data_IF_510057798663
#
_entry.id   IF_510057798663
#
_cell.length_a   1.000
_cell.length_b   1.000
_cell.length_c   1.000
_cell.angle_alpha   90.00
_cell.angle_beta   90.00
_cell.angle_gamma   90.00
#
_symmetry.space_group_name_H-M   'P 1'
#
loop_
_entity.id
_entity.type
_entity.pdbx_description
1 polymer ?
#
# COMPACT_ATOMS: atom_id res chain seq x y z
N UNK A 1 -0.16 -10.33 -2.37
CA UNK A 1 0.22 -8.76 -2.39
C UNK A 1 0.82 -8.83 -1.11
N UNK A 2 1.75 -7.48 -0.96
CA UNK A 2 2.72 -7.42 0.14
C UNK A 2 2.24 -6.32 1.21
N UNK A 3 2.28 -6.82 2.75
CA UNK A 3 1.81 -5.94 3.88
C UNK A 3 3.11 -5.70 4.54
N UNK A 4 2.68 -4.14 4.47
CA UNK A 4 3.99 -3.17 4.98
C UNK A 4 3.81 -3.45 6.83
N UNK A 5 4.41 -3.71 7.34
CA UNK A 5 3.94 -4.24 9.14
C UNK A 5 3.80 -2.58 9.65
N UNK A 6 4.32 -1.26 9.01
CA UNK A 6 4.21 0.14 9.88
C UNK A 6 2.52 0.54 9.37
N UNK A 7 2.12 -0.69 8.09
CA UNK A 7 0.81 0.30 7.65
C UNK A 7 -0.54 -0.80 8.13
N UNK A 8 -1.43 -0.62 8.43
CA UNK A 8 -2.17 -1.67 8.20
C UNK A 8 -2.59 -2.11 6.69
N UNK A 9 -3.26 -3.24 6.10
CA UNK A 9 -3.62 -3.67 5.28
C UNK A 9 -4.85 -3.43 4.66
N UNK A 10 -5.11 -2.54 3.63
CA UNK A 10 -6.42 -1.96 2.99
C UNK A 10 -6.61 -2.49 2.11
N UNK A 11 -8.08 -2.72 2.25
CA UNK A 11 -8.82 -3.40 0.69
C UNK A 11 -9.83 -2.18 0.74
N UNK A 12 -10.09 -1.59 -0.70
CA UNK A 12 -10.58 -0.77 -1.41
C UNK A 12 -11.84 -1.07 -2.21
N UNK A 13 -13.45 -0.68 -2.09
CA UNK A 13 -14.23 -1.38 -2.79
C UNK A 13 -15.13 -0.47 -4.06
N UNK A 14 -15.09 -1.11 -4.96
CA UNK A 14 -16.06 0.06 -5.55
C UNK A 14 -16.57 0.84 -5.58
N UNK A 15 -17.73 0.01 -4.01
CA UNK A 15 -19.28 1.04 -3.85
C UNK A 15 -18.61 1.04 -2.28
N UNK A 16 -19.64 1.89 -1.61
CA UNK A 16 -19.45 1.51 -0.06
C UNK A 16 -20.28 0.36 0.34
N UNK A 17 -20.17 -0.42 1.47
CA UNK A 17 -20.63 -1.40 1.74
C UNK A 17 -21.83 -1.16 2.97
N UNK A 18 -22.88 -1.84 2.74
CA UNK A 18 -23.84 -2.15 3.73
C UNK A 18 -23.96 -3.37 4.61
N UNK A 19 -23.73 -4.01 4.19
CA UNK A 19 -23.17 -5.84 4.65
C UNK A 19 -21.93 -6.08 4.73
N UNK A 20 -21.00 -6.03 5.92
CA UNK A 20 -19.83 -7.18 6.01
C UNK A 20 -19.92 -8.13 7.07
N UNK A 21 -19.62 -9.14 7.27
CA UNK A 21 -19.59 -10.28 8.33
C UNK A 21 -17.95 -10.36 8.63
N UNK A 22 -17.78 -9.85 9.62
CA UNK A 22 -15.81 -10.29 9.66
C UNK A 22 -16.19 -11.31 10.26
N UNK A 23 -16.49 -12.36 10.79
CA UNK A 23 -17.11 -13.89 11.52
C UNK A 23 -17.27 -14.73 10.32
N UNK A 24 -17.46 -13.98 9.26
CA UNK A 24 -17.64 -15.25 8.00
C UNK A 24 -15.94 -15.07 7.52
N UNK A 25 -15.30 -14.06 7.70
CA UNK A 25 -13.02 -14.00 6.79
C UNK A 25 -13.15 -14.96 7.54
N UNK A 26 -11.98 -15.77 6.24
CA UNK A 26 -10.88 -16.71 6.76
C UNK A 26 -9.44 -16.08 6.84
N UNK A 27 -8.73 -15.96 7.47
CA UNK A 27 -7.24 -15.83 7.57
C UNK A 27 -6.85 -16.81 8.07
N UNK A 28 -5.94 -17.10 6.77
CA UNK A 28 -4.68 -18.88 7.18
C UNK A 28 -3.12 -18.28 7.15
N UNK A 29 -2.42 -18.62 8.02
CA UNK A 29 -0.95 -18.28 7.62
C UNK A 29 -0.17 -20.00 7.42
N UNK A 30 0.83 -19.78 6.71
CA UNK A 30 1.53 -20.77 6.36
C UNK A 30 2.74 -20.73 7.67
N UNK A 31 2.91 -21.93 7.86
CA UNK A 31 4.17 -22.32 9.22
C UNK A 31 5.31 -22.70 8.32
N UNK A 32 6.10 -22.91 9.36
CA UNK A 32 7.75 -23.52 8.45
C UNK A 32 7.66 -24.56 8.09
N UNK A 33 6.66 -25.38 8.66
CA UNK A 33 6.74 -27.40 8.36
C UNK A 33 5.36 -27.09 7.55
N UNK A 34 4.81 -25.87 6.72
CA UNK A 34 4.22 -25.82 5.63
C UNK A 34 2.29 -26.20 6.50
N UNK A 35 2.36 -26.58 7.94
CA UNK A 35 0.74 -26.54 8.01
C UNK A 35 0.38 -25.14 8.28
N UNK A 36 -0.52 -25.78 8.19
CA UNK A 36 -1.79 -23.79 8.25
C UNK A 36 -2.31 -23.65 9.55
N UNK A 37 -2.38 -22.43 9.76
CA UNK A 37 -3.09 -22.15 11.20
C UNK A 37 -3.67 -21.30 10.81
N UNK A 38 -5.33 -21.31 11.15
CA UNK A 38 -6.45 -20.03 11.33
C UNK A 38 -5.93 -18.68 12.28
N UNK A 39 -5.99 -18.00 11.69
CA UNK A 39 -5.55 -16.67 12.04
C UNK A 39 -6.93 -15.74 12.43
N UNK A 40 -7.16 -15.32 13.74
CA UNK A 40 -8.38 -14.56 13.74
C UNK A 40 -8.13 -12.88 13.50
N UNK A 41 -9.09 -12.44 12.38
CA UNK A 41 -9.01 -11.93 11.68
C UNK A 41 -10.32 -10.90 11.60
N UNK A 42 -10.75 -8.96 11.78
CA UNK A 42 -11.58 -8.48 11.28
C UNK A 42 -11.34 -7.25 10.26
N UNK A 43 -12.48 -6.98 9.86
CA UNK A 43 -12.22 -5.57 8.55
C UNK A 43 -12.91 -4.65 9.51
N UNK A 44 -12.30 -3.33 9.92
CA UNK A 44 -12.94 -2.08 10.28
C UNK A 44 -12.66 -0.69 9.51
N UNK A 45 -14.03 -0.13 8.80
CA UNK A 45 -14.38 0.42 8.42
C UNK A 45 -13.04 2.12 8.69
N UNK A 46 -12.82 2.13 7.44
CA UNK A 46 -12.10 3.91 7.76
C UNK A 46 -12.86 4.76 7.88
N UNK A 47 -12.96 5.95 8.94
CA UNK A 47 -13.51 6.91 9.29
C UNK A 47 -13.28 7.82 7.97
N UNK A 48 -12.41 7.92 7.50
CA UNK A 48 -12.33 9.00 6.49
C UNK A 48 -12.53 8.75 4.60
N UNK A 49 -13.10 7.54 4.29
CA UNK A 49 -13.42 7.03 3.76
C UNK A 49 -14.04 5.56 3.45
N UNK A 50 -15.38 6.08 2.51
CA UNK A 50 -16.59 5.17 3.21
C UNK A 50 -16.26 3.54 2.11
N UNK A 51 -15.77 3.58 1.09
CA UNK A 51 -14.78 2.70 0.75
C UNK A 51 -13.75 1.84 1.05
N UNK A 52 -13.27 1.72 1.73
CA UNK A 52 -11.68 1.96 2.66
C UNK A 52 -12.14 0.87 4.12
N UNK A 53 -11.56 -0.28 4.13
CA UNK A 53 -11.59 -1.03 4.88
C UNK A 53 -10.24 -1.45 5.40
N UNK A 54 -9.98 -1.74 6.85
CA UNK A 54 -8.59 -2.06 7.55
C UNK A 54 -8.91 -3.56 7.77
N UNK A 55 -8.20 -4.26 7.25
CA UNK A 55 -7.77 -5.67 7.83
C UNK A 55 -6.65 -5.82 9.03
N UNK A 56 -7.51 -6.55 10.29
CA UNK A 56 -6.96 -6.09 11.21
C UNK A 56 -6.86 -7.54 12.10
N UNK A 57 -5.39 -7.71 12.10
CA UNK A 57 -5.18 -9.38 12.33
C UNK A 57 -3.75 -9.25 13.16
N UNK A 58 -3.06 -10.30 14.01
CA UNK A 58 -2.12 -10.07 14.08
C UNK A 58 -1.02 -10.94 13.52
N UNK A 59 -0.47 -9.55 12.45
CA UNK A 59 0.23 -9.83 11.58
C UNK A 59 1.83 -10.67 12.20
N UNK A 60 2.68 -11.37 11.46
CA UNK A 60 4.46 -11.54 11.97
C UNK A 60 5.08 -11.63 10.33
N UNK A 61 6.05 -10.58 10.81
CA UNK A 61 7.30 -9.84 10.19
C UNK A 61 7.50 -11.59 9.30
N UNK A 62 7.50 -11.36 7.95
CA UNK A 62 7.78 -12.64 6.99
C UNK A 62 7.05 -13.50 7.01
N UNK A 63 5.46 -13.65 7.44
CA UNK A 63 4.95 -14.51 7.37
C UNK A 63 3.67 -14.44 5.88
N UNK A 64 3.19 -15.37 5.76
CA UNK A 64 2.88 -16.02 4.34
C UNK A 64 0.98 -16.26 4.98
N UNK A 65 0.42 -15.47 3.94
CA UNK A 65 -0.75 -15.43 4.65
C UNK A 65 -2.11 -15.61 3.60
N UNK A 66 -3.06 -16.14 3.77
CA UNK A 66 -4.27 -16.04 2.96
C UNK A 66 -5.47 -15.64 3.39
N UNK A 67 -6.02 -14.60 2.94
CA UNK A 67 -7.11 -14.16 3.57
C UNK A 67 -8.46 -14.64 2.33
N UNK A 68 -9.61 -15.47 2.59
CA UNK A 68 -10.35 -15.35 1.69
C UNK A 68 -11.51 -14.83 2.19
N UNK A 69 -12.74 -14.08 1.69
CA UNK A 69 -13.59 -13.68 1.68
C UNK A 69 -14.65 -14.40 0.67
N UNK A 70 -15.87 -15.09 1.94
CA UNK A 70 -16.62 -16.16 1.09
C UNK A 70 -17.48 -15.30 0.50
N UNK A 71 -18.15 -16.06 -0.55
CA UNK A 71 -19.25 -15.90 -1.30
C UNK A 71 -20.34 -15.20 -0.38
N UNK A 72 -21.23 -13.90 -0.61
CA UNK A 72 -22.37 -13.34 -0.02
C UNK A 72 -21.91 -12.76 1.30
N UNK A 73 -20.41 -12.71 1.58
CA UNK A 73 -19.99 -12.18 3.10
C UNK A 73 -20.00 -10.77 3.18
N UNK A 74 -20.18 -9.79 2.05
CA UNK A 74 -20.25 -8.57 1.62
C UNK A 74 -21.42 -8.25 0.43
N UNK A 75 -21.86 -7.12 0.96
CA UNK A 75 -22.97 -6.95 0.06
C UNK A 75 -22.94 -5.33 -0.27
N UNK A 76 -22.55 -4.79 -0.67
CA UNK A 76 -22.70 -3.27 -1.58
C UNK A 76 -23.65 -2.29 -1.26
N UNK A 77 -23.89 -0.82 -1.15
CA UNK A 77 -25.27 -0.14 -1.37
C UNK A 77 -25.68 -0.43 -2.39
N UNK A 78 -25.75 -1.37 -3.55
CA UNK A 78 -26.40 -1.43 -4.86
C UNK A 78 -27.45 -2.28 -4.52
N UNK A 79 -27.09 -3.48 -3.28
CA UNK A 79 -27.49 -4.86 -3.47
C UNK A 79 -26.72 -6.26 -3.84
N UNK A 80 -25.83 -5.57 -4.58
CA UNK A 80 -24.53 -6.71 -4.80
C UNK A 80 -23.76 -7.82 -3.48
N UNK A 81 -23.92 -8.97 -4.07
CA UNK A 81 -23.13 -9.36 -3.10
C UNK A 81 -21.60 -9.70 -3.78
N UNK A 82 -20.95 -9.92 -3.13
CA UNK A 82 -19.51 -10.75 -3.47
C UNK A 82 -19.50 -12.30 -4.11
N UNK A 83 -18.64 -12.43 -5.13
CA UNK A 83 -17.82 -13.57 -4.95
C UNK A 83 -16.83 -14.34 -5.14
N UNK A 84 -16.66 -15.32 -4.29
CA UNK A 84 -15.85 -15.45 -3.49
C UNK A 84 -14.24 -14.89 -3.66
N UNK A 85 -13.80 -14.47 -2.73
CA UNK A 85 -11.99 -13.71 -2.97
C UNK A 85 -11.12 -14.49 -2.48
N UNK A 86 -10.05 -14.69 -2.80
CA UNK A 86 -8.90 -15.44 -2.09
C UNK A 86 -8.04 -14.25 -2.41
N UNK A 87 -7.08 -13.90 -1.53
CA UNK A 87 -6.12 -12.89 -2.01
C UNK A 87 -4.88 -13.40 -0.80
N UNK A 88 -3.76 -13.74 -1.50
CA UNK A 88 -2.29 -14.62 -0.91
C UNK A 88 -1.69 -12.78 -0.83
N UNK A 89 -1.56 -12.99 0.51
CA UNK A 89 0.20 -11.58 1.38
C UNK A 89 1.20 -11.75 1.94
N UNK A 90 2.38 -11.60 1.80
CA UNK A 90 3.37 -11.70 2.62
C UNK A 90 3.68 -10.21 3.37
N UNK A 91 3.66 -10.39 4.89
CA UNK A 91 4.24 -9.24 5.28
C UNK A 91 5.50 -9.42 5.20
N UNK A 92 6.23 -8.00 5.22
CA UNK A 92 7.37 -8.04 5.01
C UNK A 92 8.20 -7.56 6.21
N UNK A 93 9.35 -8.16 5.95
CA UNK A 93 10.26 -8.64 7.42
C UNK A 93 11.56 -7.42 7.28
N UNK A 94 11.57 -6.53 8.09
CA UNK A 94 12.93 -5.13 7.74
C UNK A 94 13.93 -5.46 7.85
N UNK A 95 14.05 -6.89 9.00
CA UNK A 95 15.61 -7.27 8.35
C UNK A 95 16.05 -7.35 6.76
N UNK A 96 15.31 -7.94 5.63
CA UNK A 96 15.51 -8.53 4.63
C UNK A 96 15.40 -6.90 3.69
N UNK A 97 14.74 -6.17 3.85
CA UNK A 97 15.27 -4.79 3.26
C UNK A 97 15.96 -3.47 4.16
N UNK A 98 16.74 -3.01 3.08
CA UNK A 98 16.90 -1.75 3.35
C UNK A 98 16.01 -0.46 3.84
N UNK A 99 16.78 0.41 4.43
CA UNK A 99 16.02 1.78 4.75
C UNK A 99 16.88 2.77 3.93
N UNK A 100 16.91 3.20 2.67
CA UNK A 100 17.88 4.48 2.47
C UNK A 100 16.91 5.81 2.41
N UNK A 101 18.42 7.01 3.01
CA UNK A 101 18.07 7.71 3.13
C UNK A 101 18.68 8.98 2.04
N UNK A 102 17.74 9.86 1.17
CA UNK A 102 18.35 10.77 0.09
C UNK A 102 18.32 12.13 0.89
N UNK A 103 19.21 12.84 0.59
CA UNK A 103 18.94 14.36 0.65
C UNK A 103 17.93 15.00 -0.36
N UNK A 104 17.10 15.89 -0.79
CA UNK A 104 17.01 16.67 -1.80
C UNK A 104 17.32 17.93 -1.67
N UNK A 105 18.18 18.39 -2.50
CA UNK A 105 18.41 20.25 -2.60
C UNK A 105 17.35 20.60 -3.77
N UNK A 106 16.75 21.31 -3.59
CA UNK A 106 16.37 22.19 -4.30
C UNK A 106 16.29 24.10 -4.55
N UNK A 107 15.18 24.37 -5.02
CA UNK A 107 14.83 25.80 -4.55
C UNK A 107 13.97 26.07 -3.16
N UNK A 108 14.56 27.42 -2.37
CA UNK A 108 14.33 27.39 -0.87
C UNK A 108 12.99 28.20 -1.10
N UNK A 109 12.11 28.21 -2.26
CA UNK A 109 10.77 29.24 -2.51
C UNK A 109 9.71 28.41 -2.40
N UNK A 110 9.75 27.44 -1.58
CA UNK A 110 8.65 26.19 -0.91
C UNK A 110 7.40 25.79 -2.12
N UNK A 111 9.08 25.19 -3.22
CA UNK A 111 8.39 24.34 -4.32
C UNK A 111 8.59 23.08 -4.27
N UNK A 112 7.19 22.22 -4.37
CA UNK A 112 7.28 20.95 -4.31
C UNK A 112 7.54 19.99 -5.04
N UNK A 113 8.41 18.63 -4.79
CA UNK A 113 8.77 17.43 -5.37
C UNK A 113 7.69 16.56 -5.37
N UNK A 114 7.79 15.77 -6.07
CA UNK A 114 6.97 14.29 -6.14
C UNK A 114 8.48 13.50 -6.27
N UNK A 115 8.93 12.46 -5.39
CA UNK A 115 10.26 11.45 -5.17
C UNK A 115 9.90 10.45 -5.34
N UNK A 116 10.28 9.78 -6.59
CA UNK A 116 10.02 8.44 -6.96
C UNK A 116 10.67 7.03 -6.64
N UNK A 117 11.40 6.43 -6.03
CA UNK A 117 11.90 5.13 -6.39
C UNK A 117 11.30 4.32 -7.48
N UNK A 118 12.45 3.90 -8.13
CA UNK A 118 12.39 3.24 -9.02
C UNK A 118 13.13 1.62 -8.80
N UNK A 119 12.90 0.70 -9.58
CA UNK A 119 13.50 -0.29 -9.56
C UNK A 119 14.55 -0.28 -10.85
N UNK A 120 15.72 -0.98 -11.10
CA UNK A 120 16.69 -1.66 -12.12
C UNK A 120 16.09 -1.60 -13.49
N UNK A 121 14.39 -1.84 -13.51
CA UNK A 121 13.71 -1.51 -15.23
C UNK A 121 12.91 -0.05 -14.90
N UNK A 122 13.23 0.76 -13.95
CA UNK A 122 12.74 1.59 -14.16
C UNK A 122 10.92 1.77 -13.63
N UNK A 123 10.72 0.48 -13.26
CA UNK A 123 9.56 0.15 -12.59
C UNK A 123 9.50 1.05 -11.02
N UNK A 124 7.68 1.90 -11.24
CA UNK A 124 7.91 2.30 -9.95
C UNK A 124 7.74 1.50 -8.49
N UNK A 125 7.97 1.68 -7.25
CA UNK A 125 8.20 0.92 -5.99
C UNK A 125 7.64 1.72 -5.01
N UNK A 126 7.72 2.91 -4.95
CA UNK A 126 7.69 4.09 -4.01
C UNK A 126 7.71 5.34 -4.40
N UNK A 127 6.31 5.99 -3.61
CA UNK A 127 6.11 7.46 -4.17
C UNK A 127 5.96 8.44 -3.39
N UNK A 128 6.97 9.45 -2.85
CA UNK A 128 6.48 10.29 -1.80
C UNK A 128 6.55 11.81 -2.39
N UNK A 129 5.15 12.39 -2.61
CA UNK A 129 4.71 13.61 -2.51
C UNK A 129 4.97 14.81 -1.68
N UNK A 130 4.74 16.15 -2.40
CA UNK A 130 4.39 17.09 -1.04
C UNK A 130 6.08 16.86 -0.75
N UNK A 131 7.03 16.93 -1.42
CA UNK A 131 8.38 17.09 -1.07
C UNK A 131 8.95 18.44 -0.63
N UNK A 132 9.22 19.08 0.24
CA UNK A 132 10.41 20.20 -0.10
C UNK A 132 11.86 19.77 0.04
N UNK A 133 12.64 20.66 0.42
CA UNK A 133 13.99 20.31 0.43
C UNK A 133 14.18 20.17 1.88
N UNK A 134 15.41 18.73 2.37
CA UNK A 134 15.74 18.19 2.95
C UNK A 134 15.49 16.37 2.71
N UNK A 135 15.88 15.97 4.26
CA UNK A 135 15.51 14.39 4.11
C UNK A 135 14.69 13.21 4.26
N UNK A 136 14.73 12.61 3.17
CA UNK A 136 13.44 12.08 3.21
C UNK A 136 13.92 10.59 3.12
N UNK A 137 12.85 9.75 3.80
CA UNK A 137 13.16 8.30 3.95
C UNK A 137 12.55 7.32 3.20
N UNK A 138 13.48 6.27 2.81
CA UNK A 138 12.20 5.05 1.94
C UNK A 138 12.33 4.18 2.81
N UNK A 139 11.57 3.46 3.82
CA UNK A 139 12.01 2.24 4.20
C UNK A 139 11.20 0.90 3.09
N UNK A 140 11.80 -0.74 3.76
CA UNK A 140 11.61 -1.56 2.78
C UNK A 140 11.59 -1.71 1.16
N UNK A 141 13.03 -1.24 1.09
CA UNK A 141 13.76 -0.92 -0.03
C UNK A 141 14.61 -2.80 -0.08
N UNK A 142 13.97 -3.41 -1.22
CA UNK A 142 14.50 -4.52 -1.54
C UNK A 142 16.32 -4.47 -1.75
N UNK A 143 16.76 -5.44 -2.11
CA UNK A 143 18.02 -5.37 -2.31
C UNK A 143 18.09 -4.97 -4.38
N UNK A 144 19.27 -4.64 -4.52
CA UNK A 144 18.97 -4.68 -5.81
C UNK A 144 19.75 -3.01 -6.13
N UNK A 145 19.08 -3.08 -7.87
CA UNK A 145 19.47 -1.82 -8.17
C UNK A 145 18.43 -0.98 -7.91
N UNK A 146 18.58 0.21 -7.68
CA UNK A 146 17.45 1.42 -7.40
C UNK A 146 17.77 2.38 -7.80
N UNK A 147 16.78 3.34 -8.65
CA UNK A 147 17.01 4.77 -9.11
C UNK A 147 16.07 5.67 -8.73
N UNK A 148 16.23 6.84 -8.56
CA UNK A 148 15.38 7.74 -8.27
C UNK A 148 14.91 8.96 -9.23
N UNK A 149 13.79 9.19 -9.59
CA UNK A 149 13.15 10.20 -9.72
C UNK A 149 12.41 11.17 -9.00
N UNK A 150 12.89 12.62 -9.16
CA UNK A 150 12.56 13.61 -9.00
C UNK A 150 12.25 14.63 -9.83
N UNK A 151 11.13 15.02 -9.74
CA UNK A 151 9.60 15.54 -10.11
C UNK A 151 9.38 16.90 -9.96
N UNK A 152 9.49 17.92 -10.44
CA UNK A 152 9.09 19.50 -9.77
C UNK A 152 7.84 19.27 -9.98
N UNK A 153 6.76 19.10 -9.04
CA UNK A 153 5.37 20.13 -8.86
C UNK A 153 5.39 21.34 -8.94
N UNK A 154 4.99 21.64 -9.76
CA UNK A 154 4.80 23.34 -10.18
C UNK A 154 3.68 23.86 -9.95
N UNK A 155 2.72 22.98 -10.32
CA UNK A 155 1.14 23.87 -10.10
C UNK A 155 0.29 22.98 -7.95
N UNK A 156 1.65 21.98 -7.61
CA UNK A 156 1.43 21.78 -6.57
C UNK A 156 -0.06 20.78 -6.29
N UNK A 157 -0.11 19.90 -7.63
CA UNK A 157 -1.45 18.84 -7.60
C UNK A 157 -0.91 17.37 -7.01
N UNK A 158 0.50 17.42 -6.91
CA UNK A 158 0.70 16.07 -6.87
C UNK A 158 0.86 15.18 -7.69
N UNK A 159 0.83 15.55 -8.87
CA UNK A 159 0.87 14.29 -9.87
C UNK A 159 1.80 14.99 -11.44
N UNK A 160 2.17 14.08 -11.65
CA UNK A 160 3.73 14.68 -12.60
C UNK A 160 2.79 15.34 -14.18
N UNK A 161 3.10 16.43 -14.28
CA UNK A 161 2.28 17.26 -15.60
C UNK A 161 3.57 17.05 -16.60
N UNK A 162 3.07 17.08 -18.05
CA UNK A 162 3.66 17.24 -19.30
C UNK A 162 4.23 18.89 -19.69
N UNK A 163 5.21 18.72 -19.64
CA UNK A 163 5.29 20.70 -19.88
C UNK A 163 4.50 21.22 -20.68
N UNK A 164 4.68 22.81 -20.65
CA UNK A 164 3.86 23.46 -21.63
C UNK A 164 4.40 23.79 -22.49
N UNK A 165 4.27 22.88 -23.61
CA UNK A 165 5.28 23.41 -25.02
C UNK A 165 4.98 24.67 -25.83
N UNK A 166 4.01 25.55 -25.06
CA UNK A 166 3.39 26.56 -25.44
C UNK A 166 4.07 28.51 -24.93
N UNK A 167 5.06 27.64 -23.79
CA UNK A 167 5.86 28.73 -23.06
C UNK A 167 7.70 28.65 -22.90
N UNK A 168 7.70 28.62 -24.53
CA UNK A 168 9.24 28.80 -25.63
C UNK A 168 9.09 30.02 -25.88
#
# INVERSE_FOLDING_TARGET
GEINPENHLTVDFDYPLVKLDSAELLLTRVLEDNSIEDIPVRMVRDTGMLRRWQVRAPWKLGGQYTLTIPEGAITDVAGLSNDSIIRKYMVLDPEKFATVLIHVRGRDDGTKYIVQLLDGSNALKQEKRDVTTGDIRFNYVPAGEIKFRVIEDRNGNGKWDSGNVVER
#
